data_IF_528023455804
#
_entry.id   IF_528023455804
#
_cell.length_a   1.000
_cell.length_b   1.000
_cell.length_c   1.000
_cell.angle_alpha   90.00
_cell.angle_beta   90.00
_cell.angle_gamma   90.00
#
_symmetry.space_group_name_H-M   'P 1'
#
loop_
_entity.id
_entity.type
_entity.pdbx_description
1 polymer ?
#
# COMPACT_ATOMS: atom_id res chain seq x y z
N UNK A 1 3.13 4.41 16.00
CA UNK A 1 3.97 3.78 15.00
C UNK A 1 3.03 2.88 14.15
N UNK A 2 2.60 2.49 13.04
CA UNK A 2 1.68 1.60 12.83
C UNK A 2 2.07 0.38 12.63
N UNK A 3 1.36 -0.72 13.13
CA UNK A 3 1.50 -1.65 12.54
C UNK A 3 2.42 -1.96 11.20
N UNK A 4 2.09 -1.39 9.92
CA UNK A 4 2.62 -1.45 9.09
C UNK A 4 4.00 -1.14 8.84
N UNK A 5 4.27 0.14 9.18
CA UNK A 5 5.58 0.72 9.14
C UNK A 5 6.66 0.56 10.03
N UNK A 6 6.13 -0.88 11.15
CA UNK A 6 6.79 -1.27 11.89
C UNK A 6 7.28 -2.59 11.51
N UNK A 7 6.13 -3.40 10.57
CA UNK A 7 6.64 -4.62 9.87
C UNK A 7 8.03 -4.19 8.45
N UNK A 8 7.67 -2.89 7.56
CA UNK A 8 8.52 -2.54 6.84
C UNK A 8 9.85 -2.06 7.47
N UNK A 9 10.05 -1.38 8.43
CA UNK A 9 11.27 -1.51 9.37
C UNK A 9 11.67 -2.64 9.56
N UNK A 10 11.79 -3.69 10.47
CA UNK A 10 11.54 -4.90 10.54
C UNK A 10 12.31 -5.61 9.49
N UNK A 11 11.91 -5.56 8.23
CA UNK A 11 12.38 -6.42 6.98
C UNK A 11 13.22 -5.45 6.17
N UNK A 12 13.58 -4.18 6.81
CA UNK A 12 14.80 -3.46 6.01
C UNK A 12 14.28 -2.73 4.54
N UNK A 13 12.79 -2.56 4.54
CA UNK A 13 12.28 -2.19 3.28
C UNK A 13 12.07 -0.42 3.45
N UNK A 14 12.38 0.27 2.77
CA UNK A 14 12.20 1.77 2.65
C UNK A 14 11.10 1.70 1.95
N UNK A 15 10.76 3.24 2.69
CA UNK A 15 9.16 3.60 2.10
C UNK A 15 9.76 5.21 1.57
N UNK A 16 9.48 4.95 0.28
CA UNK A 16 9.83 6.03 -0.68
C UNK A 16 9.33 6.94 -0.49
N UNK A 17 10.17 8.36 -0.80
CA UNK A 17 9.16 9.85 -0.37
C UNK A 17 9.14 10.34 -1.69
N UNK A 18 8.68 11.33 -1.92
CA UNK A 18 8.66 12.54 -2.91
C UNK A 18 9.82 12.68 -3.62
N UNK A 19 10.95 12.65 -3.42
CA UNK A 19 12.39 12.54 -4.29
C UNK A 19 12.82 11.18 -4.87
N UNK A 20 11.87 9.96 -4.13
CA UNK A 20 12.44 8.69 -4.99
C UNK A 20 11.63 8.31 -5.71
N UNK A 21 12.69 8.40 -6.91
CA UNK A 21 12.00 7.65 -8.44
C UNK A 21 11.07 6.40 -8.20
N UNK A 22 10.23 6.36 -9.16
CA UNK A 22 9.43 5.35 -9.46
C UNK A 22 9.83 4.32 -9.83
N UNK A 23 9.51 2.93 -9.37
CA UNK A 23 9.38 1.70 -9.91
C UNK A 23 8.79 1.30 -11.16
N UNK A 24 8.47 0.26 -11.24
CA UNK A 24 7.87 0.04 -11.88
C UNK A 24 5.87 -0.35 -11.53
N UNK A 25 6.74 -0.88 -9.99
CA UNK A 25 5.71 -1.51 -8.77
C UNK A 25 4.74 0.00 -8.27
N UNK A 26 5.61 0.77 -8.15
CA UNK A 26 5.46 2.11 -7.82
C UNK A 26 4.38 2.71 -8.51
N UNK A 27 5.10 3.05 -9.89
CA UNK A 27 3.90 3.22 -10.96
C UNK A 27 2.72 2.68 -10.95
N UNK A 28 2.91 1.35 -11.22
CA UNK A 28 1.33 0.41 -10.88
C UNK A 28 0.70 0.59 -9.83
N UNK A 29 1.14 1.15 -8.78
CA UNK A 29 0.36 1.20 -7.49
C UNK A 29 -0.48 2.85 -7.51
N UNK A 30 0.68 3.40 -8.45
CA UNK A 30 -0.27 5.00 -8.65
C UNK A 30 -1.16 4.44 -9.94
N UNK A 31 -1.56 4.43 -10.68
CA UNK A 31 -1.94 4.51 -11.83
C UNK A 31 -3.67 3.50 -10.74
N UNK A 32 -3.06 2.64 -10.36
CA UNK A 32 -4.54 1.84 -9.61
C UNK A 32 -5.33 2.85 -8.85
N UNK A 33 -4.36 3.52 -7.98
CA UNK A 33 -5.02 4.67 -6.77
C UNK A 33 -5.53 5.41 -7.97
N UNK A 34 -5.06 6.09 -8.94
CA UNK A 34 -5.92 7.08 -9.51
C UNK A 34 -7.25 6.71 -10.21
N UNK A 35 -6.61 5.66 -11.18
CA UNK A 35 -8.15 4.67 -12.02
C UNK A 35 -8.85 4.54 -10.80
N UNK A 36 -9.17 3.79 -9.83
CA UNK A 36 -9.79 2.93 -9.34
C UNK A 36 -10.75 3.58 -8.33
N UNK A 37 -9.81 4.73 -7.66
CA UNK A 37 -10.23 5.85 -7.01
C UNK A 37 -10.76 7.54 -7.58
N UNK A 38 -10.49 6.94 -8.74
CA UNK A 38 -10.91 8.72 -9.34
C UNK A 38 -10.43 9.70 -8.76
N UNK A 39 -8.97 9.60 -8.82
CA UNK A 39 -7.64 10.61 -8.27
C UNK A 39 -7.10 11.21 -9.46
N UNK A 40 -6.76 12.62 -9.24
CA UNK A 40 -5.71 13.57 -9.65
C UNK A 40 -4.86 12.55 -9.93
N UNK A 41 -3.76 12.33 -11.08
CA UNK A 41 -2.19 11.55 -10.58
C UNK A 41 -1.82 12.58 -10.17
N UNK A 42 -1.41 13.67 -9.79
CA UNK A 42 -1.09 14.98 -9.52
C UNK A 42 -0.75 14.89 -7.78
N UNK A 43 -1.92 14.58 -7.44
CA UNK A 43 -1.99 14.29 -6.09
C UNK A 43 -1.57 13.07 -5.05
N UNK A 44 -1.14 12.10 -6.44
CA UNK A 44 -1.14 10.43 -5.68
C UNK A 44 0.12 10.87 -5.62
N UNK A 45 1.12 11.09 -4.77
CA UNK A 45 2.71 11.19 -4.52
C UNK A 45 3.09 10.23 -3.84
N UNK A 46 4.53 10.31 -3.62
CA UNK A 46 5.10 8.96 -2.22
C UNK A 46 4.11 9.44 -0.66
N UNK A 47 3.96 10.76 -0.53
CA UNK A 47 4.11 10.89 1.09
C UNK A 47 2.46 11.19 1.38
N UNK A 48 1.62 11.58 0.20
CA UNK A 48 0.37 11.62 0.33
C UNK A 48 -0.30 10.81 1.16
N UNK A 49 -1.05 10.76 2.34
CA UNK A 49 -1.91 10.50 3.33
C UNK A 49 -2.93 10.65 2.69
N UNK A 50 -3.56 8.82 3.13
CA UNK A 50 -5.03 8.25 1.55
C UNK A 50 -5.87 9.14 2.82
N UNK A 51 -6.09 8.75 4.22
CA UNK A 51 -7.33 9.70 4.68
C UNK A 51 -7.02 11.53 4.51
N UNK A 52 -6.12 11.74 4.93
CA UNK A 52 -6.08 13.60 4.46
C UNK A 52 -5.92 14.05 3.64
N UNK A 53 -4.92 13.54 2.07
CA UNK A 53 -4.71 14.19 1.22
C UNK A 53 -5.48 13.72 0.33
N UNK A 54 -5.92 12.12 -0.08
CA UNK A 54 -6.42 11.36 -0.63
C UNK A 54 -8.09 11.15 -0.46
N UNK A 55 -8.71 11.33 0.79
CA UNK A 55 -9.59 11.18 1.21
C UNK A 55 -10.39 9.65 1.03
N UNK A 56 -9.40 8.87 1.51
CA UNK A 56 -10.02 7.26 1.34
C UNK A 56 -10.07 6.63 2.69
N UNK A 57 -11.45 6.57 2.75
CA UNK A 57 -12.22 6.13 4.28
C UNK A 57 -11.97 4.36 3.87
N UNK A 58 -12.79 4.15 4.75
CA UNK A 58 -12.68 2.88 5.32
C UNK A 58 -13.56 2.04 4.06
N UNK A 59 -14.56 2.51 3.58
CA UNK A 59 -15.11 2.01 2.52
C UNK A 59 -14.08 1.58 1.12
N UNK A 60 -13.43 3.23 1.02
CA UNK A 60 -12.81 2.91 -0.14
C UNK A 60 -11.31 2.02 -0.02
N UNK A 61 -10.96 2.03 1.15
CA UNK A 61 -9.73 1.42 1.37
C UNK A 61 -10.19 0.01 1.03
N UNK A 62 -11.31 -1.01 1.37
CA UNK A 62 -11.41 -2.08 1.17
C UNK A 62 -11.52 -2.30 -0.42
N UNK A 63 -12.48 -1.47 -1.11
CA UNK A 63 -12.71 -1.44 -2.73
C UNK A 63 -11.28 -2.14 -2.93
N UNK A 64 -10.22 -0.58 -3.10
CA UNK A 64 -8.75 -0.83 -3.20
C UNK A 64 -8.37 -2.14 -2.78
N UNK A 65 -8.54 -2.64 -2.15
CA UNK A 65 -7.56 -3.55 -1.27
C UNK A 65 -7.74 -4.81 -2.56
N UNK A 66 -9.13 -4.98 -2.63
CA UNK A 66 -9.99 -6.08 -3.64
C UNK A 66 -9.33 -6.11 -4.94
N UNK A 67 -8.58 -4.99 -5.65
CA UNK A 67 -8.53 -4.47 -6.61
C UNK A 67 -6.83 -4.57 -6.65
N UNK A 68 -6.21 -4.38 -5.84
CA UNK A 68 -4.71 -4.12 -5.83
C UNK A 68 -3.99 -5.54 -5.55
N UNK A 69 -5.26 -6.75 -4.35
CA UNK A 69 -4.64 -8.15 -4.40
C UNK A 69 -4.93 -8.81 -5.92
N UNK A 70 -5.92 -8.35 -6.19
CA UNK A 70 -5.71 -9.29 -7.78
C UNK A 70 -4.91 -8.09 -8.82
N UNK A 71 -4.59 -7.16 -9.10
CA UNK A 71 -3.58 -6.75 -9.74
C UNK A 71 -1.93 -7.06 -9.65
N UNK A 72 -1.92 -7.33 -8.53
CA UNK A 72 -0.57 -7.87 -8.13
C UNK A 72 -0.35 -9.56 -7.70
N UNK A 73 -1.62 -10.17 -8.07
CA UNK A 73 -1.67 -11.56 -7.45
C UNK A 73 -0.91 -12.07 -5.94
N UNK A 74 -1.69 -10.61 -5.03
CA UNK A 74 -1.20 -10.98 -3.37
C UNK A 74 -2.71 -12.21 -3.17
N UNK A 75 -1.72 -13.02 -2.14
CA UNK A 75 -1.84 -14.05 -1.28
C UNK A 75 -2.95 -13.61 0.33
N UNK A 76 -3.92 -14.16 0.51
CA UNK A 76 -4.18 -14.02 1.72
C UNK A 76 -3.09 -14.44 2.65
N UNK A 77 -2.31 -15.55 2.16
CA UNK A 77 -1.24 -15.76 3.29
C UNK A 77 -0.20 -14.92 3.68
N UNK A 78 -0.25 -13.96 2.54
CA UNK A 78 1.00 -12.88 3.08
C UNK A 78 0.68 -11.80 3.70
N UNK A 79 -0.93 -11.53 3.37
CA UNK A 79 -1.32 -10.47 4.25
C UNK A 79 -1.42 -10.77 5.51
N UNK A 80 -1.51 -12.07 5.82
CA UNK A 80 -1.53 -12.75 7.38
C UNK A 80 -0.22 -12.64 8.31
N UNK A 81 0.45 -12.99 7.09
CA UNK A 81 2.34 -12.86 7.59
C UNK A 81 2.49 -11.00 8.37
N UNK A 82 2.18 -10.51 7.41
CA UNK A 82 2.59 -8.81 7.56
C UNK A 82 1.24 -8.60 9.14
N UNK A 83 0.47 -9.42 9.22
CA UNK A 83 -0.24 -8.33 10.00
C UNK A 83 -0.61 -9.27 11.79
N UNK A 84 0.26 -10.20 11.46
CA UNK A 84 0.62 -11.02 12.96
C UNK A 84 1.02 -10.23 13.70
N UNK A 85 0.47 -10.44 15.03
CA UNK A 85 -0.44 -11.67 15.82
C UNK A 85 -1.56 -11.41 15.63
N UNK A 86 -2.44 -9.88 15.16
CA UNK A 86 -3.56 -9.97 15.08
C UNK A 86 -4.81 -10.98 13.75
N UNK A 87 -3.88 -11.53 12.85
CA UNK A 87 -3.89 -12.36 11.54
C UNK A 87 -5.13 -11.87 11.06
N UNK A 88 -5.69 -10.52 10.58
CA UNK A 88 -6.15 -10.45 9.99
C UNK A 88 -5.66 -9.19 8.65
N UNK A 89 -5.18 -10.03 8.00
CA UNK A 89 -4.96 -9.83 6.68
C UNK A 89 -5.97 -9.20 6.00
N UNK A 90 -7.16 -9.38 5.87
CA UNK A 90 -8.31 -8.32 5.14
C UNK A 90 -8.32 -7.27 5.65
N UNK A 91 -7.69 -6.71 6.83
CA UNK A 91 -7.26 -5.34 7.64
C UNK A 91 -6.49 -4.66 7.51
N UNK A 92 -5.27 -5.19 6.48
CA UNK A 92 -4.32 -4.51 6.34
C UNK A 92 -4.27 -2.73 5.87
N UNK A 93 -4.89 -2.28 4.93
CA UNK A 93 -4.93 -1.43 4.29
C UNK A 93 -5.54 -0.12 5.25
N UNK A 94 -6.54 -0.79 6.09
CA UNK A 94 -7.08 0.19 7.32
C UNK A 94 -5.56 0.49 8.22
N UNK A 95 -4.72 0.04 8.24
CA UNK A 95 -3.22 0.35 8.89
C UNK A 95 -1.94 1.02 8.18
N UNK A 96 -2.51 1.55 7.02
CA UNK A 96 -1.48 2.17 6.14
C UNK A 96 -1.81 3.31 5.99
N UNK A 97 -1.02 4.54 6.06
CA UNK A 97 -0.87 5.47 5.88
C UNK A 97 -1.05 6.54 4.76
N UNK A 98 0.22 6.33 4.27
CA UNK A 98 0.44 6.86 2.91
C UNK A 98 0.46 6.00 1.68
N UNK A 99 0.41 6.64 0.73
CA UNK A 99 0.81 5.88 -0.97
C UNK A 99 2.58 4.87 -0.94
N UNK A 100 3.78 5.79 0.00
CA UNK A 100 4.70 5.14 -0.31
C UNK A 100 4.80 3.97 0.92
N UNK A 101 3.88 3.93 1.72
CA UNK A 101 3.81 2.30 2.58
C UNK A 101 2.84 1.75 1.81
N UNK A 102 2.35 1.84 0.62
CA UNK A 102 1.63 0.77 0.09
C UNK A 102 2.52 0.24 -1.02
N UNK A 103 3.29 1.25 -1.85
CA UNK A 103 4.19 0.77 -2.15
C UNK A 103 5.38 -0.02 -1.67
N UNK A 104 6.04 0.07 -0.85
CA UNK A 104 7.01 -0.51 0.08
C UNK A 104 5.99 -1.74 0.06
N UNK A 105 5.36 -2.11 0.71
CA UNK A 105 4.47 -3.36 0.71
C UNK A 105 4.47 -3.94 -0.28
N UNK A 106 3.99 -3.69 -1.02
CA UNK A 106 4.05 -3.98 -2.64
C UNK A 106 4.80 -4.79 -3.07
N UNK A 107 6.20 -3.96 -3.17
CA UNK A 107 7.34 -4.27 -3.83
C UNK A 107 7.58 -5.56 -2.42
N UNK A 108 7.82 -5.54 -1.13
CA UNK A 108 8.12 -7.13 -0.61
C UNK A 108 7.34 -8.05 -0.50
N UNK A 109 5.76 -7.72 -1.32
CA UNK A 109 5.01 -9.40 -1.85
C UNK A 109 5.05 -9.64 -2.96
N UNK A 110 6.01 -8.70 -3.73
CA UNK A 110 5.92 -9.60 -5.18
C UNK A 110 7.22 -9.47 -5.63
N UNK A 111 8.39 -9.19 -4.78
CA UNK A 111 9.63 -8.83 -4.71
C UNK A 111 10.28 -10.86 -4.53
N UNK A 112 10.79 -11.32 -5.47
CA UNK A 112 11.15 -12.61 -5.34
C UNK A 112 12.40 -12.67 -3.89
N UNK A 113 11.94 -13.56 -2.89
CA UNK A 113 12.82 -13.71 -1.93
C UNK A 113 13.83 -14.47 -2.04
#
# INVERSE_FOLDING_TARGET
MSIITAFLQQKGIPIPDNNTSDTPVAAKVKHLLSTECELSPDIVVNEAELRRDLDMYDLERLDFLAVWMNAFGIDHKLLDEVMRPDGKGMDILFHVRTVGEIIALTEWMVSPS
#
